data_IF_787746583542
#
_entry.id   IF_787746583542
#
_cell.length_a   1.000
_cell.length_b   1.000
_cell.length_c   1.000
_cell.angle_alpha   90.00
_cell.angle_beta   90.00
_cell.angle_gamma   90.00
#
_symmetry.space_group_name_H-M   'P 1'
#
loop_
_entity.id
_entity.type
_entity.pdbx_description
1 polymer ?
#
# COMPACT_ATOMS: atom_id res chain seq x y z
N UNK A 1 6.45 -2.08 21.17
CA UNK A 1 5.98 -1.99 19.74
C UNK A 1 6.46 -0.78 19.45
N UNK A 2 7.54 -0.88 18.29
CA UNK A 2 7.98 0.98 17.71
C UNK A 2 6.69 1.78 17.29
N UNK A 3 6.03 2.66 18.15
CA UNK A 3 5.14 3.43 17.21
C UNK A 3 5.46 3.75 15.28
N UNK A 4 4.45 3.43 14.54
CA UNK A 4 3.98 3.89 13.33
C UNK A 4 5.05 5.27 12.77
N UNK A 5 5.42 5.66 12.32
CA UNK A 5 6.27 6.91 11.94
C UNK A 5 5.23 7.26 11.17
N UNK A 6 5.72 9.01 10.69
CA UNK A 6 4.48 9.55 10.13
C UNK A 6 5.46 8.97 8.00
N UNK A 7 6.32 8.31 7.93
CA UNK A 7 6.71 7.55 6.75
C UNK A 7 5.82 6.55 6.65
N UNK A 8 5.75 5.89 7.47
CA UNK A 8 5.24 4.72 7.84
C UNK A 8 3.11 4.97 6.83
N UNK A 9 2.86 5.88 7.86
CA UNK A 9 1.38 6.95 7.14
C UNK A 9 1.65 7.00 5.63
N UNK A 10 2.16 7.98 5.13
CA UNK A 10 2.59 8.23 3.98
C UNK A 10 2.49 7.10 2.95
N UNK A 11 3.68 5.62 3.30
CA UNK A 11 3.41 4.67 2.29
C UNK A 11 2.24 3.79 2.95
N UNK A 12 1.75 3.71 3.94
CA UNK A 12 0.03 3.28 3.43
C UNK A 12 -0.80 4.35 2.88
N UNK A 13 -0.46 5.06 2.85
CA UNK A 13 -1.99 5.85 2.12
C UNK A 13 -1.57 5.70 0.81
N UNK A 14 0.25 5.21 0.28
CA UNK A 14 -0.05 5.18 -1.12
C UNK A 14 -0.66 3.44 -1.35
N UNK A 15 -0.14 2.44 0.18
CA UNK A 15 -0.93 0.85 -1.01
C UNK A 15 -2.63 0.98 -0.77
N UNK A 16 -2.97 1.86 -0.27
CA UNK A 16 -4.18 2.09 0.09
C UNK A 16 -4.86 2.48 -1.47
N UNK A 17 -4.30 3.50 -1.82
CA UNK A 17 -4.79 4.07 -3.17
C UNK A 17 -4.17 3.33 -4.33
N UNK A 18 -3.53 2.16 -4.39
CA UNK A 18 -3.50 1.13 -5.39
C UNK A 18 -4.00 0.49 -5.11
N UNK A 19 -4.84 -0.61 -3.64
CA UNK A 19 -5.99 -0.91 -3.77
C UNK A 19 -7.00 -1.03 -4.02
N UNK A 20 -7.40 0.52 -4.05
CA UNK A 20 -8.51 1.02 -4.94
C UNK A 20 -8.59 1.01 -6.42
N UNK A 21 -7.27 0.54 -6.76
CA UNK A 21 -7.89 0.25 -8.28
C UNK A 21 -8.45 -1.07 -8.61
N UNK A 22 -8.08 -1.92 -7.51
CA UNK A 22 -8.85 -3.17 -7.54
C UNK A 22 -10.27 -2.95 -7.51
N UNK A 23 -10.98 -2.12 -6.92
CA UNK A 23 -12.35 -2.03 -7.07
C UNK A 23 -12.88 -2.45 -8.54
N UNK A 24 -14.06 -2.85 -8.13
CA UNK A 24 -15.35 -3.96 -8.62
C UNK A 24 -14.78 -5.18 -9.85
N UNK A 25 -13.23 -5.24 -10.05
CA UNK A 25 -12.59 -6.10 -10.63
C UNK A 25 -11.74 -7.62 -9.79
N UNK A 26 -11.73 -7.39 -8.34
CA UNK A 26 -10.78 -8.68 -7.33
C UNK A 26 -12.18 -9.19 -6.87
N UNK A 27 -13.38 -9.13 -6.72
CA UNK A 27 -14.78 -9.96 -6.39
C UNK A 27 -14.42 -11.14 -6.27
N UNK A 28 -14.38 -12.32 -5.85
CA UNK A 28 -14.87 -12.36 -4.21
C UNK A 28 -13.43 -11.81 -3.46
N UNK A 29 -12.32 -11.55 -4.04
CA UNK A 29 -10.94 -11.45 -3.30
C UNK A 29 -11.19 -9.57 -2.90
N UNK A 30 -11.08 -9.24 -1.67
CA UNK A 30 -10.98 -8.43 -1.12
C UNK A 30 -9.71 -7.45 -2.07
N UNK A 31 -10.12 -6.14 -1.97
CA UNK A 31 -9.22 -4.91 -2.80
C UNK A 31 -7.65 -4.88 -2.18
N UNK A 32 -6.38 -4.88 -2.24
CA UNK A 32 -5.46 -5.18 -1.59
C UNK A 32 -4.16 -4.11 -2.40
N UNK A 33 -3.61 -3.27 -1.71
CA UNK A 33 -2.86 -2.62 -2.43
C UNK A 33 -1.52 -2.91 -1.54
N UNK A 34 -0.14 -2.90 -2.40
CA UNK A 34 1.32 -3.13 -1.36
C UNK A 34 2.07 -2.08 -2.17
N UNK A 35 3.15 -1.50 -1.14
CA UNK A 35 4.29 -0.69 -1.43
C UNK A 35 5.53 -1.43 -0.60
N UNK A 36 6.78 -1.95 -1.27
CA UNK A 36 7.67 -2.24 -1.38
C UNK A 36 8.92 -1.27 -0.74
N UNK A 37 9.26 -0.71 0.23
CA UNK A 37 10.10 0.28 0.58
C UNK A 37 11.75 -0.01 1.09
N UNK A 38 12.78 0.80 0.68
CA UNK A 38 13.67 0.72 1.59
C UNK A 38 14.57 1.97 1.19
N UNK A 39 15.24 2.51 2.53
CA UNK A 39 15.96 3.97 2.39
C UNK A 39 14.90 4.77 2.05
N UNK A 40 13.57 4.68 2.42
CA UNK A 40 12.91 6.11 2.11
C UNK A 40 12.22 5.98 0.21
N UNK A 41 12.83 4.62 -0.27
CA UNK A 41 12.17 4.84 -1.40
C UNK A 41 11.43 3.89 -1.93
N UNK A 42 10.46 3.95 -2.30
CA UNK A 42 9.60 2.51 -3.06
C UNK A 42 10.28 1.87 -3.92
N UNK A 43 10.74 0.47 -3.75
CA UNK A 43 11.24 -0.21 -4.79
C UNK A 43 10.04 -1.08 -5.80
N UNK A 44 9.12 -1.52 -5.16
CA UNK A 44 7.82 -2.05 -5.81
C UNK A 44 6.50 -1.63 -5.09
N UNK A 45 5.51 -2.23 -6.30
CA UNK A 45 4.16 -1.63 -6.26
C UNK A 45 3.53 -2.59 -6.77
N UNK A 46 2.27 -3.01 -5.64
CA UNK A 46 0.94 -3.54 -6.90
C UNK A 46 -0.09 -3.77 -5.90
N UNK A 47 -1.44 -3.66 -6.85
CA UNK A 47 -2.95 -4.18 -6.24
C UNK A 47 -3.38 -5.09 -6.94
#
# INVERSE_FOLDING_TARGET
>A
MPAFTAADERFMSRALSLAQRGRGQTAPNPMVGAVFVRDGAILGEGW
#
